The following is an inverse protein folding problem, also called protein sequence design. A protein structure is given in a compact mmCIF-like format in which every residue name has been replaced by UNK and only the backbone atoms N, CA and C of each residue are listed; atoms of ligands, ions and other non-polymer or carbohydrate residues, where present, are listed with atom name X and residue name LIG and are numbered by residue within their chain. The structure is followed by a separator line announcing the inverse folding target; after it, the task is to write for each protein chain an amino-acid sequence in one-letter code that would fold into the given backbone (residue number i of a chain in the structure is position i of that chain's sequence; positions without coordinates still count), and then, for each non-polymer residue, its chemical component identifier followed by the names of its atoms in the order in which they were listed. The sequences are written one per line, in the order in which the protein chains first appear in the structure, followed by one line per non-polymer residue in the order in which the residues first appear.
data_IF_980475945283
#
_entry.id   IF_980475945283
#
_cell.length_a   1.000
_cell.length_b   1.000
_cell.length_c   1.000
_cell.angle_alpha   90.00
_cell.angle_beta   90.00
_cell.angle_gamma   90.00
#
_symmetry.space_group_name_H-M   'P 1'
#
loop_
_entity.id
_entity.type
_entity.pdbx_description
1 polymer ?
#
# COMPACT_ATOMS: atom_id res chain seq x y z
N UNK A 1 11.03 14.57 4.78
CA UNK A 1 10.99 14.36 3.46
C UNK A 1 9.70 13.97 3.04
N UNK A 2 9.32 14.73 1.97
CA UNK A 2 8.65 14.80 1.08
C UNK A 2 8.39 13.97 -0.08
N UNK A 3 7.85 12.17 0.51
CA UNK A 3 7.76 11.49 -0.65
C UNK A 3 7.10 12.28 -1.96
N UNK A 4 7.38 12.16 -3.11
CA UNK A 4 6.59 12.38 -4.25
C UNK A 4 6.21 11.32 -4.65
N UNK A 5 5.06 9.93 -4.22
CA UNK A 5 4.83 8.66 -4.59
C UNK A 5 2.76 9.43 -5.01
N UNK A 6 2.72 9.11 -6.64
CA UNK A 6 1.19 8.91 -6.61
C UNK A 6 0.77 7.86 -5.63
N UNK A 7 -0.49 8.13 -5.19
CA UNK A 7 -1.37 7.13 -4.51
C UNK A 7 -2.28 6.36 -5.61
N UNK A 8 -2.10 4.93 -6.33
CA UNK A 8 -2.72 3.88 -6.73
C UNK A 8 -3.78 3.51 -5.82
N UNK A 9 -5.22 3.89 -6.42
CA UNK A 9 -6.47 3.39 -5.60
C UNK A 9 -6.54 1.96 -5.98
N UNK A 10 -6.25 1.11 -5.31
CA UNK A 10 -6.81 -1.09 -5.97
C UNK A 10 -7.38 -1.37 -5.12
N UNK A 11 -8.78 -2.46 -5.47
CA UNK A 11 -9.23 -3.02 -5.07
C UNK A 11 -8.69 -3.69 -3.57
N UNK A 12 -10.00 -4.06 -2.60
CA UNK A 12 -9.27 -5.05 -1.73
C UNK A 12 -8.19 -6.19 -1.92
N UNK A 13 -9.07 -6.58 -2.56
CA UNK A 13 -9.07 -7.84 -3.29
C UNK A 13 -7.31 -8.33 -3.82
N UNK A 14 -7.36 -7.03 -4.72
CA UNK A 14 -5.82 -6.62 -5.18
C UNK A 14 -4.72 -6.19 -4.30
N UNK A 15 -5.25 -5.82 -3.16
CA UNK A 15 -4.67 -5.12 -2.37
C UNK A 15 -3.94 -6.50 -1.46
N UNK A 16 -4.90 -7.23 -1.03
CA UNK A 16 -4.36 -8.22 -0.27
C UNK A 16 -3.39 -9.25 -1.02
N UNK A 17 -3.64 -9.52 -2.25
CA UNK A 17 -2.66 -10.33 -2.98
C UNK A 17 -1.42 -9.75 -2.75
N UNK A 18 -0.67 -8.61 -3.37
CA UNK A 18 0.13 -8.37 -3.30
C UNK A 18 1.08 -8.34 -1.94
N UNK A 19 0.00 -7.66 -1.15
CA UNK A 19 0.38 -7.87 0.68
C UNK A 19 1.02 -9.30 0.95
N UNK A 20 0.19 -10.34 0.79
CA UNK A 20 0.09 -11.51 0.53
C UNK A 20 1.94 -12.04 0.29
N UNK A 21 2.29 -11.63 -1.25
CA UNK A 21 3.51 -11.98 -2.05
C UNK A 21 4.37 -11.08 -1.10
N UNK A 22 4.46 -9.73 -1.05
CA UNK A 22 5.53 -9.03 0.01
C UNK A 22 6.23 -9.79 0.93
N UNK A 23 4.64 -9.87 2.03
CA UNK A 23 5.15 -10.31 3.54
C UNK A 23 6.11 -12.03 3.42
N UNK A 24 5.13 -12.96 2.05
CA UNK A 24 6.04 -14.28 1.97
C UNK A 24 7.61 -14.23 1.54
N UNK A 25 7.56 -12.79 0.71
CA UNK A 25 8.83 -12.52 0.56
C UNK A 25 9.96 -11.68 1.34
N UNK A 26 9.48 -10.92 2.71
CA UNK A 26 9.74 -10.78 3.95
C UNK A 26 10.25 -8.88 3.79
N UNK A 27 9.06 -8.59 2.77
CA UNK A 27 9.26 -7.33 2.36
C UNK A 27 8.68 -6.47 3.35
N UNK A 28 8.65 -6.35 4.55
CA UNK A 28 8.48 -6.04 5.42
C UNK A 28 8.13 -3.86 5.54
N UNK A 29 9.37 -4.25 5.03
CA UNK A 29 10.12 -2.57 4.68
C UNK A 29 8.59 -1.28 3.87
N UNK A 30 8.14 -2.80 2.76
CA UNK A 30 7.34 -1.51 1.95
C UNK A 30 5.85 -1.53 2.66
N UNK A 31 5.78 -1.77 3.60
CA UNK A 31 4.63 -1.16 4.47
C UNK A 31 4.93 -0.02 5.00
N UNK A 32 3.84 1.03 5.12
CA UNK A 32 3.43 2.00 6.05
C UNK A 32 3.57 1.40 7.90
N UNK A 33 3.59 2.18 8.52
CA UNK A 33 3.17 2.20 9.85
C UNK A 33 1.81 1.48 10.64
N UNK A 34 0.80 1.35 9.29
CA UNK A 34 -0.09 1.13 9.70
C UNK A 34 -0.77 -0.31 8.97
N UNK A 35 0.38 -0.82 8.28
CA UNK A 35 -0.02 -1.49 7.23
C UNK A 35 -0.90 -1.09 5.99
N UNK A 36 -1.42 -0.04 5.89
CA UNK A 36 -2.22 0.20 4.76
C UNK A 36 -2.01 0.47 3.61
N UNK A 37 -1.12 0.87 3.65
CA UNK A 37 -0.09 1.59 2.35
C UNK A 37 0.99 0.71 2.00
N UNK A 38 1.33 -0.12 0.71
CA UNK A 38 1.88 -0.35 0.40
C UNK A 38 3.63 0.53 -0.73
N UNK A 39 4.11 1.38 -0.55
CA UNK A 39 5.26 1.95 -1.15
C UNK A 39 6.20 1.38 -1.91
N UNK A 40 5.73 1.37 -3.18
CA UNK A 40 6.49 0.37 -4.46
C UNK A 40 7.52 1.60 -5.01
N UNK A 41 8.55 2.13 -4.24
CA UNK A 41 9.38 3.68 -5.03
C UNK A 41 9.07 4.17 -5.84
N UNK A 42 7.92 5.26 -5.97
CA UNK A 42 7.31 6.12 -6.17
C UNK A 42 5.80 5.87 -6.42
N UNK A 43 5.17 5.24 -6.37
CA UNK A 43 3.97 4.15 -6.46
C UNK A 43 3.59 3.70 -4.99
N UNK A 44 2.45 4.35 -4.55
CA UNK A 44 1.76 3.87 -3.17
C UNK A 44 0.49 2.93 -3.28
N UNK A 45 0.28 2.17 -3.19
CA UNK A 45 -0.90 1.47 -3.06
C UNK A 45 -2.02 1.03 -1.73
N UNK A 46 -2.90 1.91 -2.25
CA UNK A 46 -3.54 1.92 -0.65
C UNK A 46 -5.17 1.13 -1.54
N UNK A 47 -6.07 0.12 -0.31
CA UNK A 47 -7.32 -0.47 -0.86
C UNK A 47 -8.08 0.73 -0.84
N UNK A 48 -9.37 0.61 -1.74
CA UNK A 48 -10.53 1.73 -1.77
C UNK A 48 -11.30 1.70 -0.29
N UNK A 49 -11.21 1.14 0.32
CA UNK A 49 -11.58 1.14 1.71
C UNK A 49 -10.63 2.15 2.81
N UNK A 50 -9.48 2.38 2.43
CA UNK A 50 -8.63 3.24 3.19
C UNK A 50 -8.95 4.50 2.47
N UNK A 51 -9.13 4.76 1.39
CA UNK A 51 -9.06 5.76 0.65
C UNK A 51 -10.39 7.16 1.54
N UNK A 52 -11.53 6.12 2.00
CA UNK A 52 -12.31 7.47 2.42
C UNK A 52 -12.56 7.71 4.11
N UNK A 53 -11.01 7.21 4.80
CA UNK A 53 -11.13 7.53 5.76
C UNK A 53 -10.27 8.56 5.79
N UNK A 54 -9.62 8.96 4.54
CA UNK A 54 -9.19 10.85 4.40
C UNK A 54 -10.05 11.91 4.05
N UNK A 55 -11.60 11.92 3.94
CA UNK A 55 -12.33 12.62 3.81
C UNK A 55 -12.95 13.22 4.89
#
# INVERSE_FOLDING_TARGET
MTYTYVILEVSREAFNEIADKLLLADYHHAFNSEGTVIDMHGIALRSEENADATS
#
